data_IF_438947627275
#
_entry.id   IF_438947627275
#
_cell.length_a   1.000
_cell.length_b   1.000
_cell.length_c   1.000
_cell.angle_alpha   90.00
_cell.angle_beta   90.00
_cell.angle_gamma   90.00
#
_symmetry.space_group_name_H-M   'P 1'
#
loop_
_entity.id
_entity.type
_entity.pdbx_description
1 polymer ?
#
# COMPACT_ATOMS: atom_id res chain seq x y z
N UNK A 1 -3.89 -7.53 -10.93
CA UNK A 1 -4.48 -6.40 -10.20
C UNK A 1 -5.34 -5.28 -10.59
N UNK A 2 -5.85 -5.12 -12.18
CA UNK A 2 -7.21 -4.18 -12.13
C UNK A 2 -8.24 -5.46 -11.76
N UNK A 3 -7.99 -6.62 -11.92
CA UNK A 3 -9.12 -7.62 -11.36
C UNK A 3 -9.80 -7.77 -10.26
N UNK A 4 -8.58 -7.39 -9.31
CA UNK A 4 -8.79 -7.44 -8.02
C UNK A 4 -9.73 -6.43 -7.58
N UNK A 5 -9.19 -4.67 -8.06
CA UNK A 5 -9.34 -3.37 -7.68
C UNK A 5 -11.12 -3.69 -8.34
N UNK A 6 -11.37 -4.47 -8.80
CA UNK A 6 -12.93 -4.39 -9.91
C UNK A 6 -13.41 -5.73 -9.34
N UNK A 7 -13.71 -6.28 -8.09
CA UNK A 7 -14.40 -7.37 -7.73
C UNK A 7 -14.92 -6.75 -6.66
N UNK A 8 -16.63 -7.32 -5.82
CA UNK A 8 -17.08 -6.53 -5.13
C UNK A 8 -16.58 -6.84 -3.24
N UNK A 9 -15.69 -7.94 -3.51
CA UNK A 9 -15.15 -7.90 -2.81
C UNK A 9 -13.38 -7.91 -3.04
N UNK A 10 -12.74 -6.39 -3.10
CA UNK A 10 -11.37 -6.78 -3.55
C UNK A 10 -10.43 -7.39 -1.98
N UNK A 11 -10.37 -7.93 -0.70
CA UNK A 11 -9.84 -8.43 0.19
C UNK A 11 -9.54 -9.46 0.28
N UNK A 12 -10.53 -10.58 -0.23
CA UNK A 12 -11.00 -11.58 -0.72
C UNK A 12 -10.40 -11.99 -1.83
N UNK A 13 -10.23 -11.12 -2.98
CA UNK A 13 -10.00 -11.39 -4.59
C UNK A 13 -8.63 -11.26 -4.00
N UNK A 14 -7.98 -10.59 -2.81
CA UNK A 14 -5.99 -9.94 -2.99
C UNK A 14 -5.54 -11.24 -2.48
N UNK A 15 -5.99 -11.65 -1.12
CA UNK A 15 -6.12 -12.98 -0.51
C UNK A 15 -5.79 -13.78 -1.45
N UNK A 16 -6.73 -14.40 -2.32
CA UNK A 16 -6.39 -15.60 -3.61
C UNK A 16 -5.22 -15.08 -4.56
N UNK A 17 -5.03 -14.03 -4.71
CA UNK A 17 -3.95 -13.27 -5.58
C UNK A 17 -2.63 -13.68 -5.06
N UNK A 18 -2.69 -13.43 -3.54
CA UNK A 18 -0.99 -13.25 -2.77
C UNK A 18 -1.00 -15.00 -2.35
N UNK A 19 -2.24 -16.14 -2.25
CA UNK A 19 -2.30 -17.35 -2.04
C UNK A 19 -1.57 -18.10 -3.32
N UNK A 20 -1.32 -17.53 -4.63
CA UNK A 20 -1.48 -17.78 -5.92
C UNK A 20 -2.38 -18.38 -6.72
N UNK A 21 -3.58 -18.24 -5.95
CA UNK A 21 -4.83 -18.69 -6.63
C UNK A 21 -5.27 -18.05 -7.53
N UNK A 22 -6.00 -18.35 -8.90
CA UNK A 22 -6.40 -17.78 -10.04
C UNK A 22 -7.36 -16.73 -9.56
N UNK A 23 -7.23 -15.37 -10.34
CA UNK A 23 -8.12 -14.14 -9.94
C UNK A 23 -9.51 -13.93 -11.05
N UNK A 24 -10.32 -14.19 -11.25
CA UNK A 24 -11.40 -14.00 -13.00
C UNK A 24 -11.05 -12.69 -13.04
N UNK A 25 -10.75 -13.00 -14.50
CA UNK A 25 -10.71 -11.26 -14.96
C UNK A 25 -11.90 -10.66 -14.63
N UNK A 26 -11.69 -9.00 -14.79
CA UNK A 26 -12.66 -8.06 -14.16
C UNK A 26 -12.55 -7.06 -14.99
N UNK A 27 -13.12 -6.32 -15.20
CA UNK A 27 -13.24 -4.73 -15.59
C UNK A 27 -14.42 -4.22 -15.12
N UNK A 28 -14.09 -2.62 -14.75
CA UNK A 28 -14.78 -2.08 -14.30
C UNK A 28 -14.25 -0.23 -14.21
N UNK A 29 -14.82 0.81 -13.58
CA UNK A 29 -14.48 1.93 -13.51
C UNK A 29 -13.27 2.68 -12.78
N UNK A 30 -12.83 1.68 -11.84
CA UNK A 30 -10.90 1.94 -11.25
C UNK A 30 -10.46 1.67 -12.34
N UNK A 31 -9.15 3.52 -12.56
CA UNK A 31 -8.12 2.85 -12.81
C UNK A 31 -7.33 3.00 -12.29
N UNK A 32 -6.02 1.63 -12.17
CA UNK A 32 -5.04 1.56 -11.37
C UNK A 32 -4.10 2.07 -11.82
N UNK A 33 -4.35 2.68 -13.04
CA UNK A 33 -2.87 3.91 -13.62
C UNK A 33 -2.69 4.51 -12.60
N UNK A 34 -3.19 5.52 -12.17
CA UNK A 34 -3.54 6.81 -11.16
C UNK A 34 -2.95 6.06 -10.22
N UNK A 35 -3.41 5.51 -9.39
CA UNK A 35 -1.97 4.73 -8.16
C UNK A 35 -0.34 4.17 -8.72
N UNK A 36 -0.28 3.78 -9.71
CA UNK A 36 0.82 4.20 -10.45
C UNK A 36 1.67 5.20 -10.40
N UNK A 37 1.13 6.00 -10.85
CA UNK A 37 1.06 7.92 -11.03
C UNK A 37 1.31 8.35 -9.82
N UNK A 38 0.47 8.35 -9.01
CA UNK A 38 0.82 8.93 -7.74
C UNK A 38 2.37 8.28 -7.17
N UNK A 39 2.22 7.03 -7.37
CA UNK A 39 3.26 6.58 -6.85
C UNK A 39 4.83 7.29 -7.03
N UNK A 40 5.14 7.33 -8.31
CA UNK A 40 6.05 7.85 -8.91
C UNK A 40 6.12 9.50 -8.56
N UNK A 41 4.90 10.12 -8.33
CA UNK A 41 5.11 11.61 -7.65
C UNK A 41 5.49 11.44 -6.39
N UNK A 42 5.23 10.57 -5.56
CA UNK A 42 5.89 10.52 -4.21
C UNK A 42 7.38 9.72 -4.37
N UNK A 43 7.85 9.74 -5.68
CA UNK A 43 9.13 9.48 -5.60
C UNK A 43 9.15 8.12 -5.09
N UNK A 44 8.66 7.27 -5.48
CA UNK A 44 8.42 5.82 -5.08
C UNK A 44 9.05 4.97 -6.33
N UNK A 45 9.95 4.05 -5.85
CA UNK A 45 10.81 3.37 -7.21
C UNK A 45 10.57 1.41 -6.76
N UNK A 46 10.40 1.18 -5.70
CA UNK A 46 10.46 -0.11 -5.94
C UNK A 46 8.83 -0.53 -4.54
N UNK A 47 8.94 -1.91 -4.26
CA UNK A 47 7.59 -2.25 -3.48
C UNK A 47 8.37 -3.18 -2.42
N UNK A 48 7.31 -3.41 -1.37
CA UNK A 48 6.11 -2.64 -0.86
C UNK A 48 7.14 -1.24 -0.64
N UNK A 49 6.65 -0.29 -0.39
CA UNK A 49 6.50 1.35 0.45
C UNK A 49 5.55 2.06 1.17
N UNK A 50 5.72 2.55 2.01
CA UNK A 50 4.99 2.82 2.89
C UNK A 50 4.61 4.73 2.58
N UNK A 51 3.56 5.02 2.83
CA UNK A 51 3.30 6.21 3.05
C UNK A 51 2.57 6.48 4.36
N UNK A 52 3.49 7.08 5.03
CA UNK A 52 2.56 8.04 6.32
C UNK A 52 1.31 9.07 6.43
N UNK A 53 1.06 9.00 7.11
CA UNK A 53 0.03 10.16 7.46
C UNK A 53 0.47 11.39 7.17
N UNK A 54 1.45 12.11 7.33
CA UNK A 54 2.48 13.27 6.95
C UNK A 54 3.08 13.54 5.60
N UNK A 55 2.84 12.49 5.04
CA UNK A 55 3.28 11.96 3.49
C UNK A 55 4.58 11.57 3.57
N UNK A 56 4.98 11.21 4.62
CA UNK A 56 6.68 10.66 4.55
C UNK A 56 6.60 9.59 3.67
N UNK A 57 7.50 9.01 2.88
CA UNK A 57 7.85 7.58 2.42
C UNK A 57 8.46 6.71 2.76
N UNK A 58 8.73 5.38 3.52
CA UNK A 58 9.51 4.40 4.09
C UNK A 58 9.70 3.91 2.71
N UNK A 59 10.91 3.43 2.06
CA UNK A 59 10.81 2.45 1.40
C UNK A 59 11.08 1.06 2.01
N UNK A 60 10.37 0.00 0.89
CA UNK A 60 11.19 -1.73 1.53
C UNK A 60 10.11 -1.90 2.45
N UNK A 61 10.22 -3.47 3.24
CA UNK A 61 9.52 -3.93 3.50
C UNK A 61 10.03 -4.12 5.36
N UNK A 62 9.40 -3.66 5.96
CA UNK A 62 9.09 -4.11 7.94
C UNK A 62 8.61 -4.96 8.14
N UNK A 63 8.79 -6.03 9.14
CA UNK A 63 8.18 -6.67 10.05
C UNK A 63 7.42 -6.04 10.67
N UNK A 64 6.49 -7.14 11.67
CA UNK A 64 5.44 -6.50 12.19
C UNK A 64 5.82 -5.50 13.52
N UNK A 65 7.11 -6.17 14.28
CA UNK A 65 7.34 -5.81 15.48
C UNK A 65 8.07 -4.39 15.06
N UNK A 66 9.04 -4.41 13.68
CA UNK A 66 9.68 -3.22 13.39
C UNK A 66 9.14 -2.06 13.03
N UNK A 67 7.99 -2.37 12.39
CA UNK A 67 6.68 -1.35 11.64
C UNK A 67 6.02 -0.34 13.02
N UNK A 68 5.51 -1.62 14.06
CA UNK A 68 5.34 -0.67 14.85
C UNK A 68 6.16 0.10 15.78
N UNK A 69 7.33 -0.33 16.02
CA UNK A 69 8.05 0.15 16.54
C UNK A 69 8.57 1.53 16.01
N UNK A 70 8.36 1.56 14.33
CA UNK A 70 8.88 2.51 13.81
C UNK A 70 7.54 3.64 13.78
N UNK A 71 6.36 3.17 13.94
CA UNK A 71 5.36 4.37 14.19
C UNK A 71 5.32 5.03 14.88
N UNK A 72 5.55 4.30 16.34
CA UNK A 72 5.47 4.40 17.81
C UNK A 72 6.59 6.06 18.11
N UNK A 73 7.86 5.52 16.97
CA UNK A 73 8.90 6.66 17.72
C UNK A 73 8.19 7.94 16.56
N UNK A 74 8.08 7.47 15.01
CA UNK A 74 7.30 9.02 14.05
C UNK A 74 6.21 9.97 14.71
N UNK A 75 5.17 9.18 15.44
CA UNK A 75 4.20 9.45 16.07
C UNK A 75 4.61 10.45 17.32
N UNK A 76 5.62 10.26 18.21
CA UNK A 76 6.05 10.30 19.35
C UNK A 76 7.16 11.58 19.02
N UNK A 77 7.70 11.74 17.71
CA UNK A 77 8.84 12.67 16.81
C UNK A 77 7.46 13.83 16.53
N UNK A 78 6.22 13.70 15.96
CA UNK A 78 5.31 14.53 15.85
C UNK A 78 4.93 15.20 16.94
N UNK A 79 4.57 14.51 17.87
CA UNK A 79 3.76 15.84 19.37
C UNK A 79 5.29 15.92 19.64
N UNK A 80 6.12 16.07 20.36
CA UNK A 80 7.35 16.82 20.73
C UNK A 80 7.99 18.03 19.89
N UNK A 81 7.65 17.38 18.34
CA UNK A 81 7.73 19.24 17.48
C UNK A 81 6.67 19.99 17.60
N UNK A 82 5.48 19.93 17.74
CA UNK A 82 4.24 20.78 18.12
C UNK A 82 3.74 21.76 19.19
#
# INVERSE_FOLDING_TARGET
MQSIWCTADKAKAFDAAMKGDAVSPATCKTDISKHYELGVQFGIQGTPAIILQNGMVIPGYQGPKEMAAMLDAHQAALQAGG
#
